data_IF_523742295438
#
_entry.id   IF_523742295438
#
_cell.length_a   1.000
_cell.length_b   1.000
_cell.length_c   1.000
_cell.angle_alpha   90.00
_cell.angle_beta   90.00
_cell.angle_gamma   90.00
#
_symmetry.space_group_name_H-M   'P 1'
#
loop_
_entity.id
_entity.type
_entity.pdbx_description
1 polymer ?
#
# COMPACT_ATOMS: atom_id res chain seq x y z
N UNK A 1 5.00 9.69 5.43
CA UNK A 1 4.00 8.46 5.98
C UNK A 1 3.06 8.81 5.32
N UNK A 2 1.83 8.08 5.19
CA UNK A 2 0.33 8.09 4.84
C UNK A 2 -0.57 8.29 6.22
N UNK A 3 -1.11 9.59 6.38
CA UNK A 3 -2.55 9.63 7.12
C UNK A 3 -3.25 8.97 6.91
N UNK A 4 -3.83 8.10 8.15
CA UNK A 4 -4.19 6.94 8.33
C UNK A 4 -5.69 7.20 7.16
N UNK A 5 -6.28 8.51 7.66
CA UNK A 5 -8.20 8.56 6.88
C UNK A 5 -7.51 8.96 5.75
N UNK A 6 -6.40 8.80 5.29
CA UNK A 6 -6.35 9.05 3.47
C UNK A 6 -5.84 8.00 3.14
N UNK A 7 -5.75 6.68 3.32
CA UNK A 7 -5.44 5.43 2.56
C UNK A 7 -6.70 5.03 1.79
N UNK A 8 -6.66 4.90 0.89
CA UNK A 8 -7.71 4.20 -0.36
C UNK A 8 -7.72 3.14 -0.84
N UNK A 9 -8.43 2.10 -0.96
CA UNK A 9 -8.63 1.13 -2.28
C UNK A 9 -8.05 1.96 -3.58
N UNK A 10 -7.58 1.24 -3.98
CA UNK A 10 -7.14 1.51 -5.22
C UNK A 10 -5.51 1.95 -5.46
N UNK A 11 -5.27 2.83 -3.80
CA UNK A 11 -4.08 3.51 -4.14
C UNK A 11 -2.22 2.64 -4.32
N UNK A 12 -1.95 3.47 -4.92
CA UNK A 12 -0.67 2.87 -5.32
C UNK A 12 0.48 3.54 -4.55
N UNK A 13 1.15 2.91 -3.82
CA UNK A 13 2.20 3.31 -2.22
C UNK A 13 3.63 2.49 -2.84
N UNK A 14 4.78 3.13 -2.41
CA UNK A 14 6.12 2.90 -2.66
C UNK A 14 6.78 2.85 -1.61
N UNK A 15 7.43 1.49 -1.38
CA UNK A 15 8.66 1.68 -0.25
C UNK A 15 9.87 2.32 -0.11
N UNK A 16 10.76 2.23 0.42
CA UNK A 16 11.96 2.71 0.43
C UNK A 16 12.98 1.64 -0.65
N UNK A 17 12.70 0.82 -0.21
CA UNK A 17 13.40 -0.19 -1.82
C UNK A 17 12.59 -0.08 -2.64
N UNK A 18 11.72 0.47 -2.84
CA UNK A 18 11.52 0.65 -4.77
C UNK A 18 9.83 -0.16 -4.89
N UNK A 19 9.45 -1.32 -3.68
CA UNK A 19 8.72 -1.94 -3.72
C UNK A 19 7.71 -1.04 -4.03
N UNK A 20 6.84 -1.98 -4.93
CA UNK A 20 5.70 -0.70 -5.36
C UNK A 20 4.37 -1.30 -5.30
N UNK A 21 3.46 -1.35 -4.80
CA UNK A 21 2.34 -1.69 -4.27
C UNK A 21 0.78 -1.46 -4.72
N UNK A 22 -0.56 -1.96 -4.87
CA UNK A 22 -1.34 -1.68 -4.99
C UNK A 22 -2.33 -1.29 -3.76
N UNK A 23 -3.37 -1.31 -3.22
CA UNK A 23 -4.07 -1.71 -1.90
C UNK A 23 -5.02 -2.21 -2.34
N UNK A 24 -5.76 -2.95 -2.11
CA UNK A 24 -6.89 -4.28 -2.68
C UNK A 24 -7.94 -3.90 -2.12
N UNK A 25 -7.89 -4.10 -0.51
CA UNK A 25 -8.40 -4.07 0.22
C UNK A 25 -8.52 -2.91 1.70
N UNK A 26 -8.99 -2.78 2.34
CA UNK A 26 -8.86 -2.67 4.26
C UNK A 26 -10.15 -3.24 4.86
N UNK A 27 -9.94 -3.99 5.57
CA UNK A 27 -10.45 -4.89 6.64
C UNK A 27 -11.09 -4.23 7.89
N UNK A 28 -12.00 -4.60 8.64
CA UNK A 28 -12.48 -4.10 9.37
C UNK A 28 -11.75 -3.98 10.43
N UNK A 29 -10.62 -4.98 10.99
CA UNK A 29 -9.60 -5.31 11.94
C UNK A 29 -8.33 -4.13 11.18
N UNK A 30 -8.61 -3.28 10.62
CA UNK A 30 -7.54 -2.35 9.97
C UNK A 30 -6.29 -3.25 9.60
N UNK A 31 -6.55 -4.41 8.98
CA UNK A 31 -5.55 -4.98 8.27
C UNK A 31 -5.63 -4.72 6.35
N UNK A 32 -4.33 -3.71 5.89
CA UNK A 32 -4.67 -3.23 4.64
C UNK A 32 -4.14 -4.64 3.75
N UNK A 33 -5.09 -5.32 2.62
CA UNK A 33 -4.48 -6.04 1.22
C UNK A 33 -3.92 -5.31 -0.07
N UNK A 34 -3.07 -5.96 0.13
CA UNK A 34 -1.89 -5.30 -1.18
C UNK A 34 -1.66 -5.98 -2.08
N UNK A 35 -1.53 -5.83 -3.44
CA UNK A 35 -1.05 -6.59 -4.68
C UNK A 35 0.55 -5.91 -4.91
N UNK A 36 1.67 -6.79 -5.16
CA UNK A 36 3.00 -5.84 -5.45
C UNK A 36 3.50 -6.03 -6.56
N UNK A 37 2.63 -4.61 -6.95
CA UNK A 37 2.79 -4.37 -9.06
C UNK A 37 4.10 -4.21 -9.74
N UNK A 38 5.41 -3.93 -8.81
CA UNK A 38 7.01 -3.50 -9.07
C UNK A 38 7.49 -5.28 -9.77
N UNK A 39 6.35 -6.81 -9.27
CA UNK A 39 7.03 -7.86 -9.52
C UNK A 39 6.24 -8.19 -10.65
N UNK A 40 6.55 -9.64 -11.51
CA UNK A 40 6.40 -10.20 -12.61
C UNK A 40 5.16 -10.94 -12.16
N UNK A 41 5.13 -11.33 -10.85
CA UNK A 41 4.56 -12.57 -9.86
C UNK A 41 3.26 -11.98 -9.25
N UNK A 42 3.25 -10.74 -9.28
CA UNK A 42 2.27 -9.97 -8.40
C UNK A 42 1.62 -10.47 -7.47
N UNK A 43 2.73 -10.61 -6.34
CA UNK A 43 2.19 -11.51 -5.00
C UNK A 43 1.52 -10.58 -4.31
N UNK A 44 0.55 -11.35 -3.53
CA UNK A 44 -0.84 -10.64 -3.18
C UNK A 44 0.14 -10.66 -1.10
N UNK A 45 -0.28 -9.84 -0.45
CA UNK A 45 0.41 -9.93 0.80
C UNK A 45 -0.83 -8.97 1.48
N UNK A 46 -0.71 -8.79 2.93
CA UNK A 46 -1.35 -8.04 3.82
C UNK A 46 -0.22 -8.51 5.04
N UNK A 47 -0.69 -6.40 5.63
CA UNK A 47 -0.09 -6.52 6.69
C UNK A 47 -1.20 -5.18 7.38
N UNK A 48 -1.01 -5.23 8.95
CA UNK A 48 -1.78 -3.70 9.73
C UNK A 48 -1.75 -2.53 9.18
N UNK A 49 -2.46 -1.74 9.46
CA UNK A 49 -3.04 -0.61 8.46
C UNK A 49 -1.38 0.58 9.03
N UNK A 50 -1.13 0.66 10.18
CA UNK A 50 -0.31 1.44 11.21
C UNK A 50 1.25 0.77 10.40
N UNK A 51 1.46 -0.43 10.31
CA UNK A 51 2.57 -0.82 9.46
C UNK A 51 2.84 -0.48 8.13
N UNK A 52 1.59 -0.69 7.37
CA UNK A 52 1.83 -0.14 6.21
C UNK A 52 2.24 1.13 6.23
N UNK A 53 1.34 2.18 6.44
CA UNK A 53 1.48 3.81 6.48
C UNK A 53 3.16 4.19 6.94
N UNK A 54 3.46 3.48 7.89
CA UNK A 54 5.22 3.26 7.88
C UNK A 54 6.14 2.87 7.21
N UNK A 55 5.90 2.02 6.10
CA UNK A 55 6.48 1.50 5.42
C UNK A 55 6.19 1.99 4.08
N UNK A 56 5.08 2.35 3.77
CA UNK A 56 5.01 2.84 1.97
C UNK A 56 4.43 3.94 2.35
N UNK A 57 4.53 5.02 1.28
CA UNK A 57 4.73 6.02 1.22
C UNK A 57 3.92 6.60 -0.47
N UNK A 58 2.68 6.97 -0.36
CA UNK A 58 1.88 7.08 -1.81
C UNK A 58 2.72 7.56 -2.59
N UNK A 59 2.80 7.36 -4.00
CA UNK A 59 3.83 7.96 -5.07
C UNK A 59 2.95 9.38 -5.42
N UNK A 60 3.74 10.17 -5.97
CA UNK A 60 3.42 11.00 -6.62
C UNK A 60 2.43 11.53 -7.59
N UNK A 61 1.57 12.09 -7.56
CA UNK A 61 0.84 12.15 -8.92
C UNK A 61 1.75 12.49 -10.13
N UNK A 62 1.63 12.18 -11.04
CA UNK A 62 1.80 13.07 -12.42
C UNK A 62 1.33 14.15 -12.50
N UNK A 63 1.30 15.48 -12.56
CA UNK A 63 0.88 16.20 -12.51
C UNK A 63 0.28 16.93 -14.21
#
# INVERSE_FOLDING_TARGET
>A
MIPDSQLAIGEVCQDETGLTVQVEDIDIYDYVFFRVISDEDETRSQMSHLAFVRRFSRLPRAA
#
